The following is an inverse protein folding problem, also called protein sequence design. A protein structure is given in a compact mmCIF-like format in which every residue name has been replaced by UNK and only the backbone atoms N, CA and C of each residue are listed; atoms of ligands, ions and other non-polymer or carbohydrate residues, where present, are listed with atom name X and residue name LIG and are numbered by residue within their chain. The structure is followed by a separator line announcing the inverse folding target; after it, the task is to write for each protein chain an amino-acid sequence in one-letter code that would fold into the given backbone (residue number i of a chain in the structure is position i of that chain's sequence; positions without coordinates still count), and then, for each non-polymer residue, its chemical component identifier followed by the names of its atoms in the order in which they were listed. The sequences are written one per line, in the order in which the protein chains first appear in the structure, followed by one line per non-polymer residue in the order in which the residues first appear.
data_IF_425687463487
#
_entry.id   IF_425687463487
#
_cell.length_a   1.000
_cell.length_b   1.000
_cell.length_c   1.000
_cell.angle_alpha   90.00
_cell.angle_beta   90.00
_cell.angle_gamma   90.00
#
_symmetry.space_group_name_H-M   'P 1'
#
loop_
_entity.id
_entity.type
_entity.pdbx_description
1 polymer ?
#
# COMPACT_ATOMS: atom_id res chain seq x y z
N UNK A 1 -9.71 -13.32 -1.81
CA UNK A 1 -8.82 -12.81 -1.32
C UNK A 1 -9.20 -12.24 0.14
N UNK A 2 -8.49 -12.43 1.09
CA UNK A 2 -9.00 -11.56 2.49
C UNK A 2 -8.21 -10.24 2.21
N UNK A 3 -8.54 -9.38 2.16
CA UNK A 3 -7.90 -7.80 1.87
C UNK A 3 -6.93 -7.42 2.94
N UNK A 4 -5.90 -7.40 3.10
CA UNK A 4 -5.34 -6.88 4.08
C UNK A 4 -5.99 -6.01 4.97
N UNK A 5 -6.72 -6.41 6.20
CA UNK A 5 -6.86 -5.94 7.10
C UNK A 5 -6.23 -4.80 7.76
N UNK A 6 -6.30 -3.47 7.23
CA UNK A 6 -5.30 -2.47 7.54
C UNK A 6 -6.33 -1.96 9.56
N UNK A 7 -4.98 -2.55 10.09
CA UNK A 7 -5.33 -2.16 11.51
C UNK A 7 -4.95 -0.83 11.82
N UNK A 8 -5.90 0.04 12.25
CA UNK A 8 -5.19 1.31 12.71
C UNK A 8 -4.39 1.43 13.70
N UNK A 9 -2.99 1.28 13.46
CA UNK A 9 -1.65 1.52 14.53
C UNK A 9 -1.96 3.26 15.16
N UNK A 10 -1.72 3.18 16.73
CA UNK A 10 -1.70 4.72 16.57
C UNK A 10 -0.98 5.65 16.32
N UNK A 11 -1.51 7.12 16.27
CA UNK A 11 -1.03 7.83 15.52
C UNK A 11 0.36 8.48 16.02
N UNK A 12 1.27 8.11 15.76
CA UNK A 12 2.67 8.34 16.41
C UNK A 12 3.31 9.65 16.34
N UNK A 13 2.83 10.87 15.49
CA UNK A 13 3.27 11.79 15.30
C UNK A 13 2.99 12.88 16.42
N UNK A 14 1.39 12.88 16.87
CA UNK A 14 0.82 13.47 17.51
C UNK A 14 1.77 14.62 18.56
N UNK A 15 1.70 15.54 18.99
CA UNK A 15 2.49 16.27 19.76
C UNK A 15 3.96 16.41 19.30
N UNK A 16 3.99 15.89 18.84
CA UNK A 16 5.96 16.01 18.43
C UNK A 16 6.42 17.53 17.63
N UNK A 17 7.46 18.13 17.87
CA UNK A 17 8.02 19.18 17.36
C UNK A 17 8.70 18.20 15.77
N UNK A 18 9.11 19.35 15.31
CA UNK A 18 9.86 19.21 13.48
C UNK A 18 10.99 18.56 14.13
N UNK A 19 11.57 18.63 15.14
CA UNK A 19 12.99 17.92 14.89
C UNK A 19 12.91 16.40 15.83
N UNK A 20 11.85 16.42 16.42
CA UNK A 20 11.35 15.41 17.09
C UNK A 20 10.79 13.91 15.92
N UNK A 21 10.18 14.80 14.74
CA UNK A 21 9.96 13.45 13.66
C UNK A 21 10.97 12.80 13.15
N UNK A 22 10.53 11.37 12.98
CA UNK A 22 11.32 10.62 11.94
C UNK A 22 12.00 11.20 11.00
N UNK A 23 13.23 10.65 10.98
CA UNK A 23 14.09 11.37 9.99
C UNK A 23 13.27 11.67 7.94
N UNK A 24 12.73 10.89 7.84
CA UNK A 24 12.62 10.07 6.38
C UNK A 24 11.04 11.76 6.63
N UNK A 25 10.35 11.41 7.49
CA UNK A 25 9.07 12.40 7.96
C UNK A 25 9.70 13.62 7.54
N UNK A 26 10.59 14.38 8.78
CA UNK A 26 11.34 15.37 8.43
C UNK A 26 11.95 15.37 6.98
N UNK A 27 12.64 15.37 6.02
CA UNK A 27 12.87 15.39 4.96
C UNK A 27 12.26 15.34 3.78
N UNK A 28 11.01 14.27 3.69
CA UNK A 28 9.73 14.35 2.88
C UNK A 28 9.10 16.21 3.25
N UNK A 29 8.82 16.20 4.19
CA UNK A 29 8.32 17.94 4.28
C UNK A 29 9.20 19.22 4.20
N UNK A 30 11.07 18.96 4.08
CA UNK A 30 11.24 19.72 3.50
C UNK A 30 11.45 19.85 2.29
N UNK A 31 11.26 18.71 1.36
CA UNK A 31 11.24 18.83 0.17
C UNK A 31 10.13 18.98 -0.47
N UNK A 32 8.67 18.62 0.31
CA UNK A 32 7.53 19.24 -0.32
C UNK A 32 7.21 20.93 0.42
N UNK A 33 8.46 21.50 0.46
CA UNK A 33 8.50 22.56 1.06
C UNK A 33 7.10 23.16 2.26
N UNK A 34 6.88 22.16 3.16
CA UNK A 34 6.12 21.89 4.14
C UNK A 34 6.35 21.84 5.57
N UNK A 35 7.70 22.54 5.49
CA UNK A 35 8.67 22.30 7.08
C UNK A 35 8.25 23.98 7.27
N UNK A 36 8.29 23.53 8.81
CA UNK A 36 7.98 25.32 9.46
C UNK A 36 9.07 25.98 8.79
N UNK A 37 8.81 27.33 9.65
CA UNK A 37 7.93 28.24 10.43
C UNK A 37 6.71 28.30 10.26
N UNK A 38 6.24 28.28 8.71
CA UNK A 38 5.17 28.60 8.59
C UNK A 38 3.76 27.27 8.07
N UNK A 39 2.75 27.43 8.91
CA UNK A 39 1.46 26.78 8.47
C UNK A 39 1.33 26.76 6.94
N UNK A 40 1.46 25.96 6.57
CA UNK A 40 0.98 26.06 5.12
C UNK A 40 -0.86 25.80 4.89
N UNK A 41 -1.22 26.25 4.09
CA UNK A 41 -2.40 26.46 3.59
C UNK A 41 -3.35 25.15 3.34
N UNK A 42 -3.98 24.99 4.13
CA UNK A 42 -5.26 23.44 3.83
C UNK A 42 -5.01 23.05 2.76
N UNK A 43 -5.53 23.99 1.29
CA UNK A 43 -5.47 23.72 0.32
C UNK A 43 -4.09 22.70 -0.51
N UNK A 44 -3.05 23.85 0.14
CA UNK A 44 -1.70 22.85 -0.27
C UNK A 44 -1.25 21.22 0.09
N UNK A 45 -1.72 21.49 1.95
CA UNK A 45 -2.39 20.21 1.88
C UNK A 45 -2.70 19.33 1.76
N UNK A 46 -3.92 19.43 0.90
CA UNK A 46 -4.91 19.17 0.43
C UNK A 46 -4.27 18.43 -0.34
N UNK A 47 -3.88 18.78 -1.44
CA UNK A 47 -2.57 19.10 -3.02
C UNK A 47 -2.62 17.76 -3.04
N UNK A 48 -1.55 18.31 -1.88
CA UNK A 48 0.04 17.37 -1.79
C UNK A 48 -0.36 15.72 -1.39
N UNK A 49 -1.66 16.08 -0.22
CA UNK A 49 -2.22 14.61 -0.38
C UNK A 49 -3.04 13.91 -1.52
N UNK A 50 -3.38 14.25 -2.43
CA UNK A 50 -4.06 14.10 -3.74
C UNK A 50 -2.80 13.54 -4.62
N UNK A 51 -2.38 14.64 -4.32
CA UNK A 51 -0.70 14.06 -4.98
C UNK A 51 0.26 13.18 -4.83
N UNK A 52 0.49 12.49 -3.57
CA UNK A 52 0.84 11.53 -2.98
C UNK A 52 0.04 10.28 -2.78
N UNK A 53 -1.43 10.28 -3.08
CA UNK A 53 -2.75 9.59 -3.24
C UNK A 53 -2.46 8.57 -4.87
N UNK A 54 -2.15 9.39 -5.69
CA UNK A 54 -2.28 9.46 -7.14
C UNK A 54 -1.20 8.60 -7.17
N UNK A 55 0.13 8.92 -7.12
CA UNK A 55 1.58 8.23 -7.14
C UNK A 55 1.29 6.64 -6.47
N UNK A 56 0.81 6.47 -5.40
CA UNK A 56 0.24 5.39 -4.78
C UNK A 56 0.23 4.59 -5.70
N UNK A 57 -1.20 4.95 -5.93
CA UNK A 57 -1.54 4.04 -7.37
C UNK A 57 -0.74 3.63 -8.66
N UNK A 58 -0.14 4.73 -9.18
CA UNK A 58 0.37 4.85 -9.88
C UNK A 58 1.81 3.66 -9.87
N UNK A 59 2.34 3.95 -8.38
CA UNK A 59 3.68 3.11 -7.76
C UNK A 59 2.30 1.46 -7.40
N UNK A 60 1.89 1.04 -7.54
CA UNK A 60 0.79 -0.45 -7.44
C UNK A 60 0.79 -0.81 -8.78
N UNK A 61 0.45 -0.28 -9.72
CA UNK A 61 -0.08 -1.05 -11.17
C UNK A 61 1.18 -2.41 -11.46
N UNK A 62 2.44 -1.73 -11.51
CA UNK A 62 3.50 -3.14 -12.00
C UNK A 62 3.25 -4.31 -10.91
N UNK A 63 2.93 -3.92 -9.41
CA UNK A 63 3.11 -4.91 -8.77
C UNK A 63 1.90 -5.69 -8.34
N UNK A 64 0.54 -4.75 -9.16
CA UNK A 64 -0.65 -5.67 -8.64
C UNK A 64 -0.84 -6.42 -9.96
N UNK A 65 -0.44 -6.20 -11.56
CA UNK A 65 -0.17 -6.95 -12.39
C UNK A 65 0.14 -7.57 -12.36
N UNK A 66 1.75 -7.89 -11.55
CA UNK A 66 2.34 -9.53 -10.91
C UNK A 66 1.86 -10.05 -10.10
N UNK A 67 0.88 -9.54 -8.89
CA UNK A 67 0.24 -10.26 -8.15
C UNK A 67 -1.04 -11.02 -9.33
N UNK A 68 -1.82 -10.40 -10.08
CA UNK A 68 -3.03 -11.00 -10.71
C UNK A 68 -2.09 -12.09 -11.28
N UNK A 69 -1.14 -12.16 -12.50
CA UNK A 69 -0.23 -12.74 -13.01
C UNK A 69 -0.24 -14.23 -12.17
N UNK A 70 0.35 -14.22 -11.05
CA UNK A 70 1.12 -15.13 -10.10
C UNK A 70 -0.46 -15.82 -9.75
N UNK A 71 -1.46 -15.33 -9.61
CA UNK A 71 -2.69 -15.81 -9.39
C UNK A 71 -3.66 -16.63 -10.32
N UNK A 72 -3.11 -16.38 -11.83
CA UNK A 72 -3.99 -16.84 -12.66
C UNK A 72 -2.98 -18.07 -13.35
N UNK A 73 -1.54 -18.22 -12.97
CA UNK A 73 -0.95 -19.22 -12.89
C UNK A 73 -1.33 -20.20 -11.92
N UNK A 74 -1.71 -19.95 -10.82
CA UNK A 74 -1.99 -20.75 -9.83
C UNK A 74 -3.33 -21.27 -10.27
N UNK A 75 -4.23 -20.66 -10.94
CA UNK A 75 -5.82 -21.29 -11.19
C UNK A 75 -5.14 -22.47 -12.21
N UNK A 76 -4.74 -21.88 -13.31
CA UNK A 76 -4.04 -23.04 -14.42
C UNK A 76 -3.45 -24.02 -14.00
N UNK A 77 -2.76 -24.26 -12.96
CA UNK A 77 -1.93 -24.94 -13.02
C UNK A 77 -3.04 -25.97 -11.71
N UNK A 78 -4.37 -25.21 -11.23
CA UNK A 78 -5.14 -26.40 -10.01
C UNK A 78 -5.96 -26.99 -11.07
N UNK A 79 -6.16 -26.24 -12.52
CA UNK A 79 -6.94 -26.88 -13.21
C UNK A 79 -6.82 -28.36 -13.83
N UNK A 80 -5.05 -28.12 -14.72
CA UNK A 80 -4.77 -29.13 -14.86
C UNK A 80 -4.24 -30.18 -13.96
N UNK A 81 -4.25 -30.19 -12.70
CA UNK A 81 -4.35 -31.54 -11.49
C UNK A 81 -6.18 -31.73 -11.58
N UNK A 82 -7.20 -30.98 -11.69
CA UNK A 82 -8.39 -31.59 -11.56
C UNK A 82 -8.93 -32.51 -12.69
N UNK A 83 -8.20 -32.41 -13.94
CA UNK A 83 -8.56 -32.72 -15.38
C UNK A 83 -7.79 -33.95 -15.81
N UNK A 84 -6.99 -34.94 -14.60
CA UNK A 84 -6.52 -35.94 -14.25
C UNK A 84 -5.56 -36.47 -16.04
N UNK A 85 -4.90 -36.35 -15.55
CA UNK A 85 -3.77 -37.45 -16.15
C UNK A 85 -2.33 -37.44 -15.24
N UNK A 86 -2.41 -38.51 -14.69
CA UNK A 86 -0.92 -39.33 -13.86
C UNK A 86 -0.56 -40.24 -14.67
N UNK A 87 0.63 -39.71 -14.79
CA UNK A 87 1.95 -40.41 -14.87
C UNK A 87 2.73 -39.41 -14.99
N UNK A 88 4.27 -39.70 -14.27
CA UNK A 88 5.25 -39.33 -14.15
C UNK A 88 6.48 -38.75 -13.24
N UNK A 89 6.63 -39.13 -12.22
CA UNK A 89 7.62 -38.40 -10.83
C UNK A 89 8.00 -37.11 -11.43
N UNK A 90 8.89 -37.14 -12.78
CA UNK A 90 8.82 -35.74 -13.26
C UNK A 90 8.46 -34.86 -13.75
N UNK A 91 7.01 -34.80 -13.90
CA UNK A 91 6.03 -33.73 -14.10
C UNK A 91 5.56 -33.41 -12.81
N UNK A 92 5.59 -34.15 -12.02
CA UNK A 92 5.30 -33.55 -10.49
C UNK A 92 5.95 -32.83 -9.56
N UNK A 93 7.84 -33.21 -10.20
CA UNK A 93 9.03 -32.52 -10.05
C UNK A 93 9.05 -31.34 -10.90
N UNK A 94 8.50 -31.02 -11.62
CA UNK A 94 8.58 -29.83 -12.45
C UNK A 94 7.91 -28.99 -11.88
N UNK A 95 5.92 -29.60 -11.89
CA UNK A 95 5.06 -28.91 -10.94
C UNK A 95 5.35 -28.03 -9.58
N UNK A 96 6.01 -29.41 -8.68
CA UNK A 96 6.47 -28.48 -7.36
C UNK A 96 7.89 -27.60 -7.87
N UNK A 97 8.75 -27.90 -8.46
CA UNK A 97 9.70 -26.82 -8.64
C UNK A 97 9.28 -25.39 -9.48
N UNK A 98 8.28 -25.29 -10.22
CA UNK A 98 7.31 -24.35 -10.89
C UNK A 98 6.78 -24.02 -9.65
N UNK A 99 5.44 -24.82 -8.63
CA UNK A 99 5.22 -23.85 -7.18
C UNK A 99 5.90 -22.80 -6.46
N UNK A 100 7.25 -23.94 -6.10
CA UNK A 100 8.78 -23.26 -5.49
C UNK A 100 8.96 -22.15 -5.84
N UNK A 101 9.39 -21.49 -7.21
CA UNK A 101 9.64 -20.73 -7.88
C UNK A 101 8.57 -19.26 -7.92
N UNK A 102 6.95 -19.92 -8.09
CA UNK A 102 6.25 -18.83 -7.92
C UNK A 102 6.13 -18.39 -6.50
N UNK A 103 6.13 -19.18 -5.45
CA UNK A 103 6.31 -18.98 -3.78
C UNK A 103 7.48 -17.73 -3.96
N UNK A 104 8.14 -18.24 -4.11
CA UNK A 104 9.70 -17.51 -3.93
C UNK A 104 9.59 -15.89 -4.58
N UNK A 105 9.20 -16.21 -5.88
CA UNK A 105 8.07 -14.52 -6.83
C UNK A 105 7.39 -14.10 -5.84
N UNK A 106 6.45 -14.73 -5.48
CA UNK A 106 5.24 -13.51 -4.50
C UNK A 106 6.04 -13.17 -3.04
N UNK A 107 6.25 -13.95 -2.43
CA UNK A 107 6.97 -13.61 -0.66
C UNK A 107 8.30 -13.21 -1.03
N UNK A 108 8.72 -13.82 -1.84
CA UNK A 108 10.41 -12.73 -1.51
C UNK A 108 10.20 -11.52 -2.60
N UNK A 109 9.37 -11.16 -3.59
CA UNK A 109 9.65 -9.39 -4.05
C UNK A 109 8.07 -9.36 -4.63
N UNK A 110 7.14 -9.48 -4.92
CA UNK A 110 6.07 -8.84 -4.91
C UNK A 110 5.28 -8.30 -4.25
N UNK A 111 5.31 -9.19 -2.49
CA UNK A 111 5.06 -8.72 -1.06
C UNK A 111 5.55 -7.82 -0.57
N UNK A 112 6.67 -7.96 -0.37
CA UNK A 112 7.76 -7.05 -0.10
C UNK A 112 7.77 -5.49 -0.87
N UNK A 113 8.08 -5.56 -2.28
CA UNK A 113 7.97 -4.66 -2.80
C UNK A 113 6.09 -3.72 -2.43
N UNK A 114 5.11 -4.40 -2.12
CA UNK A 114 4.59 -4.27 -2.14
C UNK A 114 4.08 -3.16 -0.74
N UNK A 115 4.64 -4.01 0.62
CA UNK A 115 4.73 -3.42 1.25
C UNK A 115 5.67 -1.90 1.51
N UNK A 116 6.80 -2.44 0.64
CA UNK A 116 7.78 -0.64 1.01
C UNK A 116 6.83 0.42 -0.01
N UNK A 117 5.94 -0.16 -0.77
CA UNK A 117 5.17 1.01 -1.63
C UNK A 117 4.37 1.46 -0.44
N UNK A 118 3.32 0.64 0.11
CA UNK A 118 2.09 1.17 1.25
C UNK A 118 3.42 2.14 2.49
N UNK A 119 4.21 1.75 2.71
CA UNK A 119 5.07 2.26 4.05
C UNK A 119 5.72 3.38 3.64
N UNK A 120 5.92 3.76 2.65
CA UNK A 120 6.55 4.79 1.81
C UNK A 120 5.60 5.96 1.83
N UNK A 121 4.31 5.62 1.13
CA UNK A 121 3.06 6.44 1.31
C UNK A 121 2.84 6.71 2.61
N UNK A 122 2.25 5.61 3.77
CA UNK A 122 1.99 5.82 5.08
C UNK A 122 3.27 7.16 5.98
N UNK A 123 4.13 6.75 5.54
CA UNK A 123 5.07 7.89 6.16
C UNK A 123 4.43 9.31 5.34
N UNK A 124 4.87 9.60 3.98
CA UNK A 124 4.24 10.65 3.55
C UNK A 124 2.77 11.49 4.09
N UNK A 125 2.30 10.16 4.26
CA UNK A 125 0.20 10.76 4.49
C UNK A 125 0.41 11.37 5.83
N UNK A 126 0.98 10.15 6.82
CA UNK A 126 1.41 10.80 8.42
C UNK A 126 2.10 12.23 8.35
N UNK A 127 3.01 12.35 7.98
CA UNK A 127 3.56 13.57 8.02
C UNK A 127 3.31 14.85 7.51
N UNK A 128 1.94 14.40 5.91
CA UNK A 128 0.75 16.00 5.55
C UNK A 128 -0.50 15.63 7.06
N UNK A 129 -0.85 14.54 7.71
CA UNK A 129 -1.62 14.90 8.96
C UNK A 129 -1.08 15.42 9.93
N UNK A 130 0.19 15.38 10.32
CA UNK A 130 1.22 16.22 11.18
C UNK A 130 1.19 17.65 10.91
N UNK A 131 1.52 17.64 9.52
CA UNK A 131 1.60 19.22 9.17
C UNK A 131 -0.10 19.87 9.24
N UNK A 132 -1.24 19.38 9.41
CA UNK A 132 -3.02 19.68 9.47
C UNK A 132 -2.81 20.02 10.98
N UNK A 133 -2.16 19.15 12.11
CA UNK A 133 -2.22 19.46 13.17
C UNK A 133 -1.39 20.83 13.64
N UNK A 134 -0.35 21.16 13.20
CA UNK A 134 0.12 22.74 13.43
C UNK A 134 -1.14 24.04 13.38
N UNK A 135 -2.11 24.11 12.76
CA UNK A 135 -2.65 24.73 12.95
C UNK A 135 -4.38 24.00 13.91
N UNK A 136 -4.32 23.24 14.64
CA UNK A 136 -5.69 23.51 15.73
C UNK A 136 -4.89 22.58 16.67
N UNK A 137 -5.12 23.32 18.09
CA UNK A 137 -4.53 22.90 19.55
C UNK A 137 -5.70 22.28 20.26
N UNK A 138 -6.92 21.73 19.88
CA UNK A 138 -7.90 21.71 20.52
C UNK A 138 -7.64 20.16 20.10
N UNK A 139 -7.37 19.61 19.25
CA UNK A 139 -7.61 18.05 19.00
C UNK A 139 -6.96 17.13 20.17
N UNK A 140 -7.26 16.41 20.52
CA UNK A 140 -6.79 14.96 21.30
C UNK A 140 -5.51 14.13 20.37
N UNK A 141 -4.60 13.45 20.93
CA UNK A 141 -4.09 12.23 19.73
C UNK A 141 -5.16 11.37 18.62
N UNK A 142 -6.18 10.72 20.00
CA UNK A 142 -7.42 10.16 19.66
C UNK A 142 -8.14 10.34 18.27
N UNK A 143 -8.56 12.05 18.55
CA UNK A 143 -8.79 12.95 17.51
C UNK A 143 -8.35 13.28 16.06
N UNK A 144 -6.84 13.02 16.07
CA UNK A 144 -6.06 13.18 15.12
C UNK A 144 -5.61 11.54 14.81
N UNK A 145 -6.14 10.53 15.23
CA UNK A 145 -5.74 8.88 15.06
C UNK A 145 -7.20 8.71 14.10
N UNK A 146 -8.37 9.45 14.44
CA UNK A 146 -9.61 9.33 13.80
C UNK A 146 -9.89 9.71 12.57
N UNK A 147 -8.98 11.15 12.42
CA UNK A 147 -9.09 12.40 11.32
C UNK A 147 -7.68 11.13 10.51
N UNK A 148 -6.76 10.80 11.02
CA UNK A 148 -6.22 10.21 9.93
C UNK A 148 -6.90 9.11 9.81
N UNK A 149 -7.20 8.11 9.91
CA UNK A 149 -8.49 6.90 9.29
C UNK A 149 -9.11 7.40 8.60
N UNK A 150 -10.01 8.48 8.83
CA UNK A 150 -10.97 9.03 8.13
C UNK A 150 -10.66 9.51 6.64
N UNK A 151 -9.38 10.27 6.34
CA UNK A 151 -8.77 10.52 4.96
C UNK A 151 -7.82 9.62 4.38
N UNK A 152 -7.50 8.45 5.72
CA UNK A 152 -6.70 7.48 4.82
C UNK A 152 -7.76 6.45 4.31
N UNK A 153 -8.81 5.95 4.68
CA UNK A 153 -9.69 4.67 4.34
C UNK A 153 -10.09 4.66 3.41
N UNK A 154 -10.44 6.12 2.84
CA UNK A 154 -11.13 5.92 0.92
C UNK A 154 -9.72 5.82 0.27
N UNK A 155 -8.60 6.02 0.25
CA UNK A 155 -7.49 5.97 -0.69
C UNK A 155 -7.44 4.21 -0.65
N UNK A 156 -6.86 3.39 0.61
CA UNK A 156 -6.83 2.26 1.05
C UNK A 156 -7.77 1.56 0.33
N UNK A 157 -9.15 1.92 0.14
CA UNK A 157 -10.27 1.36 -0.07
C UNK A 157 -10.36 1.08 -1.58
N UNK A 158 -9.93 2.47 -2.33
CA UNK A 158 -9.53 2.84 -3.81
C UNK A 158 -8.60 1.77 -4.24
N UNK A 159 -7.49 1.48 -3.48
CA UNK A 159 -6.06 0.82 -3.91
C UNK A 159 -6.95 -0.86 -4.00
N UNK A 160 -7.39 -1.35 -3.41
CA UNK A 160 -7.96 -2.42 -2.80
C UNK A 160 -9.06 -2.63 -3.87
N UNK A 161 -9.88 -1.63 -4.29
CA UNK A 161 -10.71 -2.04 -5.47
C UNK A 161 -10.18 -1.85 -7.19
N UNK A 162 -9.15 -1.18 -6.99
CA UNK A 162 -8.54 -1.08 -8.19
C UNK A 162 -7.93 -2.34 -8.43
N UNK A 163 -7.26 -3.06 -7.44
CA UNK A 163 -6.82 -4.78 -7.97
C UNK A 163 -7.96 -5.57 -7.68
N UNK A 164 -8.98 -5.86 -7.59
CA UNK A 164 -10.39 -6.27 -7.62
C UNK A 164 -10.55 -6.22 -8.98
N UNK A 165 -10.57 -4.92 -9.34
CA UNK A 165 -11.26 -4.74 -10.80
C UNK A 165 -10.11 -4.88 -11.80
N UNK A 166 -9.07 -4.82 -11.32
CA UNK A 166 -7.83 -5.28 -12.22
C UNK A 166 -7.91 -6.88 -12.40
N UNK A 167 -8.20 -7.75 -11.57
CA UNK A 167 -7.97 -9.19 -11.25
C UNK A 167 -9.40 -9.41 -11.98
N UNK A 168 -10.53 -8.57 -12.53
CA UNK A 168 -11.84 -9.36 -12.56
C UNK A 168 -11.75 -9.13 -13.98
N UNK A 169 -11.23 -7.94 -14.71
CA UNK A 169 -10.96 -7.89 -15.75
C UNK A 169 -10.02 -8.52 -16.89
N UNK A 170 -8.83 -9.17 -16.09
CA UNK A 170 -8.31 -10.28 -17.10
C UNK A 170 -8.64 -11.85 -17.02
N UNK A 171 -9.59 -12.03 -15.89
CA UNK A 171 -10.54 -13.21 -15.83
C UNK A 171 -11.73 -13.13 -17.45
N UNK A 172 -12.74 -11.82 -17.37
CA UNK A 172 -13.39 -11.84 -18.28
C UNK A 172 -12.97 -11.62 -19.21
N UNK A 173 -12.18 -11.42 -20.09
CA UNK A 173 -11.12 -10.68 -21.61
C UNK A 173 -10.37 -11.84 -21.94
#
# INVERSE_FOLDING_TARGET
MIPPVYEPLRYALSGLDFTQLPVCTQQYLQEAKLAPPHAPDVNVISAERLKISMALSSSLIKNDMALVELRLETVVMASDLETGIPSQDDLQRDALAAQECRLQKLLGNVLPERELIFNAFIIKFDALVWVDQQGREHYTPEDWQRHRDELLKPILDNTSQQLVALDTAVIDG
#
